data_IF_847445699813
#
_entry.id   IF_847445699813
#
_cell.length_a   1.000
_cell.length_b   1.000
_cell.length_c   1.000
_cell.angle_alpha   90.00
_cell.angle_beta   90.00
_cell.angle_gamma   90.00
#
_symmetry.space_group_name_H-M   'P 1'
#
loop_
_entity.id
_entity.type
_entity.pdbx_description
1 polymer ?
#
# COMPACT_ATOMS: atom_id res chain seq x y z
N UNK A 1 -15.29 -2.97 -1.44
CA UNK A 1 -14.93 -2.10 -0.08
C UNK A 1 -13.14 -1.98 -0.64
N UNK A 2 -12.62 -1.00 -0.75
CA UNK A 2 -11.45 -0.42 -1.62
C UNK A 2 -10.39 -1.32 -0.02
N UNK A 3 -10.52 -1.70 0.98
CA UNK A 3 -9.99 -2.07 1.65
C UNK A 3 -9.57 -3.53 1.24
N UNK A 4 -10.88 -4.62 0.83
CA UNK A 4 -10.92 -5.77 0.94
C UNK A 4 -10.35 -6.04 -0.61
N UNK A 5 -10.52 -5.04 -1.33
CA UNK A 5 -9.60 -5.05 -3.00
C UNK A 5 -7.79 -5.07 -2.20
N UNK A 6 -7.86 -4.36 -1.27
CA UNK A 6 -6.18 -3.53 -0.80
C UNK A 6 -5.74 -5.73 -0.36
N UNK A 7 -6.71 -5.93 0.74
CA UNK A 7 -6.24 -7.27 1.25
C UNK A 7 -6.23 -8.36 0.34
N UNK A 8 -7.04 -8.50 -1.12
CA UNK A 8 -7.32 -9.39 -2.48
C UNK A 8 -5.82 -9.29 -2.59
N UNK A 9 -5.23 -8.31 -2.91
CA UNK A 9 -4.04 -7.84 -3.97
C UNK A 9 -3.00 -8.20 -2.87
N UNK A 10 -3.25 -8.01 -2.13
CA UNK A 10 -1.90 -8.83 -1.11
C UNK A 10 -1.94 -10.31 -0.99
N UNK A 11 -2.69 -10.67 -1.13
CA UNK A 11 -3.30 -12.32 -0.94
C UNK A 11 -2.81 -13.04 -2.52
N UNK A 12 -3.21 -12.25 -3.32
CA UNK A 12 -2.79 -12.52 -4.74
C UNK A 12 -1.34 -12.37 -4.99
N UNK A 13 -0.34 -11.17 -4.59
CA UNK A 13 0.56 -10.57 -5.30
C UNK A 13 1.70 -10.73 -3.53
N UNK A 14 1.89 -11.71 -3.50
CA UNK A 14 3.06 -11.25 -1.95
C UNK A 14 4.21 -11.40 -1.89
N UNK A 15 4.60 -11.22 -2.89
CA UNK A 15 5.94 -10.53 -3.46
C UNK A 15 5.80 -9.53 -3.06
N UNK A 16 5.01 -8.32 -3.74
CA UNK A 16 4.70 -6.87 -3.67
C UNK A 16 3.83 -6.68 -2.21
N UNK A 17 3.48 -7.33 -1.65
CA UNK A 17 3.21 -7.39 0.32
C UNK A 17 4.83 -7.46 0.91
N UNK A 18 5.61 -7.82 0.24
CA UNK A 18 6.86 -8.48 0.71
C UNK A 18 7.54 -7.01 0.86
N UNK A 19 7.85 -6.63 -0.47
CA UNK A 19 8.48 -5.27 -1.17
C UNK A 19 7.90 -4.21 -0.26
N UNK A 20 6.55 -3.72 -0.37
CA UNK A 20 5.92 -3.33 1.03
C UNK A 20 6.53 -2.98 1.73
N UNK A 21 6.36 -3.99 2.41
CA UNK A 21 6.61 -4.32 3.68
C UNK A 21 8.13 -4.30 4.09
N UNK A 22 9.47 -4.39 3.05
CA UNK A 22 10.62 -4.13 3.59
C UNK A 22 11.14 -2.14 3.17
N UNK A 23 10.36 -1.83 2.18
CA UNK A 23 10.62 -0.10 2.26
C UNK A 23 9.92 0.17 4.07
N UNK A 24 8.54 -0.07 4.33
CA UNK A 24 8.05 0.09 5.70
C UNK A 24 9.15 0.05 6.90
N UNK A 25 9.86 -0.96 6.79
CA UNK A 25 11.00 -1.80 7.73
C UNK A 25 12.12 -0.84 7.37
N UNK A 26 12.50 -0.41 6.32
CA UNK A 26 13.72 0.43 6.11
C UNK A 26 13.42 2.19 6.72
N UNK A 27 12.13 2.73 6.24
CA UNK A 27 12.13 4.05 6.43
C UNK A 27 11.63 4.32 8.18
N UNK A 28 10.88 3.23 8.27
CA UNK A 28 10.14 3.37 9.59
C UNK A 28 11.38 2.96 10.65
N UNK A 29 11.15 1.64 10.16
CA UNK A 29 11.84 0.93 11.42
C UNK A 29 11.03 -0.27 12.35
N UNK A 30 11.29 -0.61 13.24
CA UNK A 30 10.28 -1.53 14.26
C UNK A 30 9.95 -0.96 15.46
N UNK A 31 9.96 0.20 15.40
CA UNK A 31 10.11 0.95 16.75
C UNK A 31 9.10 2.10 17.22
N UNK A 32 8.05 2.17 16.04
CA UNK A 32 6.54 3.34 16.01
C UNK A 32 6.14 3.10 15.11
N UNK A 33 4.93 3.71 15.20
CA UNK A 33 4.23 2.91 13.77
C UNK A 33 4.37 4.27 12.64
N UNK A 34 3.84 4.18 11.58
CA UNK A 34 4.05 5.37 10.21
C UNK A 34 3.43 6.50 10.97
N UNK A 35 3.34 7.22 10.35
CA UNK A 35 2.72 8.89 10.62
C UNK A 35 2.72 9.43 8.95
N UNK A 36 1.69 10.20 9.05
CA UNK A 36 1.24 10.95 7.50
C UNK A 36 2.66 11.77 7.09
N UNK A 37 3.45 11.72 7.81
CA UNK A 37 4.70 12.94 8.19
C UNK A 37 5.58 11.82 7.08
N UNK A 38 5.39 10.46 7.22
CA UNK A 38 6.51 9.71 6.29
C UNK A 38 6.16 9.32 4.97
N UNK A 39 5.31 9.74 4.52
CA UNK A 39 4.73 9.42 3.38
C UNK A 39 5.55 9.47 2.21
N UNK A 40 5.85 11.07 2.44
CA UNK A 40 6.95 11.42 1.45
C UNK A 40 8.16 10.44 1.37
N UNK A 41 8.34 9.64 2.04
CA UNK A 41 9.65 8.46 1.81
C UNK A 41 9.59 7.08 1.44
N UNK A 42 8.03 6.92 1.53
CA UNK A 42 7.13 5.63 0.63
C UNK A 42 7.09 5.69 -0.19
N UNK A 43 7.47 5.72 -1.24
CA UNK A 43 7.26 5.58 -2.74
C UNK A 43 6.36 4.80 -3.55
N UNK A 44 6.83 3.23 -2.51
CA UNK A 44 6.03 2.53 -3.34
C UNK A 44 4.95 2.06 -2.70
N UNK A 45 5.00 2.03 -1.17
CA UNK A 45 3.63 2.20 -0.83
C UNK A 45 2.66 3.33 -1.39
N UNK A 46 2.92 4.15 -1.60
CA UNK A 46 1.96 4.98 -2.00
C UNK A 46 1.34 4.50 -3.68
N UNK A 47 2.54 4.08 -4.33
CA UNK A 47 2.55 3.77 -5.81
C UNK A 47 1.34 2.52 -5.63
N UNK A 48 1.50 1.14 -5.04
CA UNK A 48 0.75 0.26 -4.33
C UNK A 48 -0.97 0.90 -4.19
N UNK A 49 -1.42 2.16 -3.29
CA UNK A 49 -2.26 2.22 -2.70
C UNK A 49 -2.49 2.74 -4.32
N UNK A 50 -2.15 3.45 -5.23
CA UNK A 50 -2.79 4.04 -6.23
C UNK A 50 -2.97 2.98 -7.14
N UNK A 51 -2.58 1.40 -7.42
CA UNK A 51 -2.78 0.55 -8.25
C UNK A 51 -4.27 0.01 -8.03
N UNK A 52 -3.99 -0.18 -6.46
CA UNK A 52 -5.42 -0.61 -5.69
C UNK A 52 -6.50 -0.25 -5.80
N UNK A 53 -6.22 1.23 -5.66
CA UNK A 53 -7.17 2.09 -6.00
C UNK A 53 -8.00 2.15 -7.43
N UNK A 54 -6.64 1.73 -8.80
CA UNK A 54 -7.09 2.31 -10.02
C UNK A 54 -7.73 0.60 -10.04
N UNK A 55 -7.51 -0.50 -9.64
CA UNK A 55 -8.03 -2.05 -9.87
C UNK A 55 -9.29 -1.99 -9.28
N UNK A 56 -9.81 -1.34 -8.28
CA UNK A 56 -10.90 -1.25 -7.23
C UNK A 56 -11.51 0.11 -7.39
N UNK A 57 -11.75 0.57 -8.17
CA UNK A 57 -12.65 1.92 -8.53
C UNK A 57 -13.96 1.99 -8.04
N UNK A 58 -14.08 3.03 -7.11
CA UNK A 58 -15.55 2.67 -5.85
C UNK A 58 -16.08 3.33 -6.30
N UNK A 59 -16.12 4.07 -7.31
CA UNK A 59 -17.29 5.04 -8.46
C UNK A 59 -17.32 5.08 -9.86
N UNK A 60 -18.53 4.43 -10.28
CA UNK A 60 -18.65 4.34 -11.57
C UNK A 60 -18.39 5.31 -12.34
N UNK A 61 -17.30 5.68 -13.00
CA UNK A 61 -17.10 6.66 -14.40
C UNK A 61 -18.19 6.94 -14.82
N UNK A 62 -19.62 7.51 -14.57
CA UNK A 62 -20.62 7.90 -15.52
C UNK A 62 -21.19 9.23 -15.40
#
# INVERSE_FOLDING_TARGET
SQLEGFFLAMSLYPDVQAEAQRELDRVIGKYRLPDISDRSDLPYMNALCKDVLRWHNATPTG
#
